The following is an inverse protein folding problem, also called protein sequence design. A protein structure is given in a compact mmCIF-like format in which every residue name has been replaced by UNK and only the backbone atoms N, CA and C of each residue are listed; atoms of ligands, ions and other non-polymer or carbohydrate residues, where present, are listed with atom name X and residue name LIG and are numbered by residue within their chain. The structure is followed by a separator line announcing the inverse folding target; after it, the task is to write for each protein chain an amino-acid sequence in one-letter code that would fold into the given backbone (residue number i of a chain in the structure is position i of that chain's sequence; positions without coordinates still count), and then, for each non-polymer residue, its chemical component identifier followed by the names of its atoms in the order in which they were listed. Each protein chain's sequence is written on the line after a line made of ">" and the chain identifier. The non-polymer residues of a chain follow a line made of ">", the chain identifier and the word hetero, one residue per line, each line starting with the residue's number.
data_IF_369439617824
#
_entry.id   IF_369439617824
#
_cell.length_a   1.000
_cell.length_b   1.000
_cell.length_c   1.000
_cell.angle_alpha   90.00
_cell.angle_beta   90.00
_cell.angle_gamma   90.00
#
_symmetry.space_group_name_H-M   'P 1'
#
loop_
_entity.id
_entity.type
_entity.pdbx_description
1 polymer ?
#
# COMPACT_ATOMS: atom_id res chain seq x y z
N UNK A 1 -41.17 3.11 0.56
CA UNK A 1 -40.20 3.84 0.30
C UNK A 1 -41.47 4.55 -1.15
N UNK A 2 -41.10 4.06 -2.35
CA UNK A 2 -41.60 4.57 -3.20
C UNK A 2 -42.98 5.06 -3.15
N UNK A 3 -43.67 4.58 -2.31
CA UNK A 3 -45.25 5.05 -1.77
C UNK A 3 -45.08 6.71 -1.39
N UNK A 4 -43.66 6.90 -0.43
CA UNK A 4 -43.64 7.75 0.17
C UNK A 4 -42.44 9.09 -0.99
N UNK A 5 -41.77 8.81 -1.42
CA UNK A 5 -40.81 9.17 -2.60
C UNK A 5 -41.08 8.47 -3.87
N UNK A 6 -41.43 9.57 -5.25
CA UNK A 6 -41.08 8.60 -6.39
C UNK A 6 -39.39 8.58 -6.65
N UNK A 7 -38.93 7.45 -7.40
CA UNK A 7 -37.72 7.39 -7.33
C UNK A 7 -36.68 7.01 -6.87
N UNK A 8 -37.12 6.24 -6.00
CA UNK A 8 -36.60 5.87 -4.56
C UNK A 8 -36.03 4.45 -5.50
N UNK A 9 -34.89 4.37 -5.33
CA UNK A 9 -33.77 2.79 -5.69
C UNK A 9 -34.17 3.41 -7.25
N UNK A 10 -33.48 3.71 -8.21
CA UNK A 10 -34.26 3.93 -9.58
C UNK A 10 -33.48 3.26 -10.89
N UNK A 11 -32.16 3.00 -10.27
CA UNK A 11 -31.49 1.89 -11.47
C UNK A 11 -31.43 0.41 -10.85
N UNK A 12 -31.66 -0.38 -12.05
CA UNK A 12 -31.52 -2.19 -11.65
C UNK A 12 -30.03 -1.91 -10.95
N UNK A 13 -29.27 -1.52 -11.00
CA UNK A 13 -27.56 -1.71 -10.47
C UNK A 13 -27.60 -1.02 -9.01
N UNK A 14 -28.65 0.09 -8.64
CA UNK A 14 -28.78 -0.07 -7.19
C UNK A 14 -29.74 -0.65 -6.54
N UNK A 15 -30.48 -1.30 -7.17
CA UNK A 15 -31.33 -2.64 -6.75
C UNK A 15 -30.53 -3.86 -5.94
N UNK A 16 -29.58 -4.03 -7.47
CA UNK A 16 -28.74 -5.34 -7.20
C UNK A 16 -28.11 -5.23 -6.19
N UNK A 17 -27.53 -3.88 -6.10
CA UNK A 17 -26.26 -3.52 -5.10
C UNK A 17 -26.76 -3.36 -3.37
N UNK A 18 -28.06 -3.50 -3.50
CA UNK A 18 -28.67 -3.30 -2.22
C UNK A 18 -28.81 -5.04 -1.78
N UNK A 19 -28.99 -5.65 -2.74
CA UNK A 19 -28.65 -6.99 -2.46
C UNK A 19 -27.88 -7.33 -2.11
N UNK A 20 -26.97 -7.38 -2.85
CA UNK A 20 -25.13 -7.27 -2.56
C UNK A 20 -24.66 -6.58 -1.18
N UNK A 21 -25.28 -5.64 -0.64
CA UNK A 21 -25.05 -5.51 0.45
C UNK A 21 -26.18 -6.36 1.52
N UNK A 22 -26.83 -6.75 1.34
CA UNK A 22 -27.33 -7.27 2.80
C UNK A 22 -27.15 -9.17 2.57
N UNK A 23 -26.96 -9.84 1.28
CA UNK A 23 -26.17 -10.71 0.99
C UNK A 23 -24.65 -10.69 2.10
N UNK A 24 -24.13 -9.35 1.75
CA UNK A 24 -22.48 -9.54 2.62
C UNK A 24 -22.77 -9.42 4.31
N UNK A 25 -24.15 -8.23 4.21
CA UNK A 25 -24.08 -8.29 5.86
C UNK A 25 -25.02 -9.70 6.52
N UNK A 26 -25.69 -10.16 6.14
CA UNK A 26 -26.29 -11.90 6.43
C UNK A 26 -25.43 -13.13 6.27
N UNK A 27 -23.99 -12.82 5.35
CA UNK A 27 -23.37 -14.20 5.20
C UNK A 27 -22.21 -13.54 5.47
N UNK A 28 -21.63 -12.69 5.71
CA UNK A 28 -20.06 -12.37 6.20
C UNK A 28 -20.27 -12.59 7.70
N UNK A 29 -18.94 -13.49 8.45
CA UNK A 29 -18.72 -13.43 10.04
C UNK A 29 -18.73 -11.64 9.96
N UNK A 30 -18.91 -11.56 11.59
CA UNK A 30 -18.05 -10.39 12.60
C UNK A 30 -16.53 -11.00 12.94
N UNK A 31 -15.63 -10.29 11.81
CA UNK A 31 -14.14 -10.45 12.71
C UNK A 31 -13.66 -8.93 13.50
N UNK A 32 -14.63 -8.14 13.65
CA UNK A 32 -14.29 -7.39 14.57
C UNK A 32 -14.03 -7.69 16.11
N UNK A 33 -12.84 -7.26 17.05
CA UNK A 33 -12.24 -7.82 17.81
C UNK A 33 -12.57 -5.98 18.81
N UNK A 34 -12.74 -6.04 20.09
CA UNK A 34 -11.98 -4.80 20.65
C UNK A 34 -11.02 -5.38 21.26
N UNK A 35 -9.87 -3.76 21.65
CA UNK A 35 -8.28 -4.42 21.69
C UNK A 35 -8.42 -5.32 23.16
N UNK A 36 -9.32 -5.35 24.16
CA UNK A 36 -9.16 -6.22 25.35
C UNK A 36 -9.32 -7.82 24.84
N UNK A 37 -10.78 -7.82 23.86
CA UNK A 37 -10.96 -9.33 23.30
C UNK A 37 -9.66 -9.46 23.05
N UNK A 38 -9.13 -8.77 21.57
CA UNK A 38 -7.65 -9.19 21.02
C UNK A 38 -7.02 -9.83 21.81
N UNK A 39 -6.42 -9.23 22.65
CA UNK A 39 -5.19 -9.39 23.54
C UNK A 39 -5.37 -10.59 24.44
N UNK A 40 -6.73 -11.05 24.84
CA UNK A 40 -7.39 -12.04 25.69
C UNK A 40 -7.43 -13.29 24.58
N UNK A 41 -7.63 -13.31 23.37
CA UNK A 41 -7.70 -14.03 22.72
C UNK A 41 -6.93 -14.68 21.55
N UNK A 42 -5.75 -13.95 20.99
CA UNK A 42 -5.14 -13.87 20.36
C UNK A 42 -4.01 -15.52 19.73
N UNK A 43 -3.73 -15.49 21.27
CA UNK A 43 -3.21 -16.99 21.31
C UNK A 43 -3.68 -18.24 20.89
N UNK A 44 -5.20 -18.54 21.40
CA UNK A 44 -6.44 -18.88 21.34
C UNK A 44 -7.00 -18.97 19.27
N UNK A 45 -6.60 -17.83 18.59
CA UNK A 45 -6.97 -18.09 17.32
C UNK A 45 -6.30 -18.39 16.38
N UNK A 46 -4.51 -17.97 17.10
CA UNK A 46 -3.38 -17.89 16.36
C UNK A 46 -3.03 -19.38 16.50
N UNK A 47 -3.08 -20.18 17.43
CA UNK A 47 -2.97 -22.05 17.59
C UNK A 47 -4.10 -22.67 16.45
N UNK A 48 -3.53 -23.88 15.73
CA UNK A 48 -3.44 -24.28 15.20
C UNK A 48 -4.68 -25.96 15.63
N UNK A 49 -5.89 -25.97 15.06
CA UNK A 49 -6.70 -26.98 15.48
C UNK A 49 -5.95 -28.09 15.11
N UNK A 50 -6.67 -28.97 15.89
CA UNK A 50 -5.92 -30.70 16.01
C UNK A 50 -6.34 -31.63 14.76
N UNK A 51 -7.82 -30.99 14.52
CA UNK A 51 -8.89 -31.57 13.48
C UNK A 51 -8.15 -31.38 11.98
N UNK A 52 -7.95 -29.64 11.72
CA UNK A 52 -8.12 -29.12 10.64
C UNK A 52 -6.85 -28.73 10.11
N UNK A 53 -5.67 -29.18 11.53
CA UNK A 53 -4.40 -28.06 11.02
C UNK A 53 -4.32 -26.95 10.92
N UNK A 54 -5.34 -26.09 10.64
CA UNK A 54 -5.46 -24.82 10.73
C UNK A 54 -5.84 -24.30 11.80
N UNK A 55 -5.60 -22.70 11.81
CA UNK A 55 -5.85 -21.57 13.16
C UNK A 55 -6.99 -20.96 12.26
N UNK A 56 -7.44 -20.40 13.40
CA UNK A 56 -8.95 -19.48 12.96
C UNK A 56 -8.48 -18.45 12.36
N UNK A 57 -7.65 -17.86 12.23
CA UNK A 57 -6.82 -16.73 10.92
C UNK A 57 -6.17 -17.20 9.47
N UNK A 58 -5.56 -18.56 9.92
CA UNK A 58 -5.83 -18.87 8.42
C UNK A 58 -7.27 -19.38 7.61
N UNK A 59 -8.24 -19.84 8.56
CA UNK A 59 -9.50 -20.31 7.94
C UNK A 59 -10.03 -18.85 7.79
N UNK A 60 -10.09 -17.79 7.84
CA UNK A 60 -10.11 -16.17 7.68
C UNK A 60 -9.75 -15.99 7.11
N UNK A 61 -8.56 -16.38 6.18
CA UNK A 61 -7.73 -15.74 5.00
C UNK A 61 -8.50 -15.97 4.00
N UNK A 62 -8.53 -17.76 3.76
CA UNK A 62 -9.60 -18.87 3.09
C UNK A 62 -10.89 -18.12 2.57
N UNK A 63 -11.34 -17.52 3.67
CA UNK A 63 -12.56 -16.50 3.42
C UNK A 63 -12.54 -15.61 2.60
N UNK A 64 -11.27 -14.67 3.29
CA UNK A 64 -10.81 -13.14 2.34
C UNK A 64 -10.71 -13.66 1.21
N UNK A 65 -10.23 -15.04 0.75
CA UNK A 65 -9.90 -15.19 -0.76
C UNK A 65 -11.43 -15.57 -1.68
N UNK A 66 -12.24 -16.39 -1.21
CA UNK A 66 -13.50 -16.49 -1.93
C UNK A 66 -14.25 -15.03 -1.98
N UNK A 67 -14.07 -13.96 -1.13
CA UNK A 67 -15.20 -13.00 -1.47
C UNK A 67 -14.53 -11.95 -2.51
N UNK A 68 -13.07 -11.46 -2.46
CA UNK A 68 -12.62 -10.43 -2.77
C UNK A 68 -12.39 -11.37 -4.48
N UNK A 69 -12.67 -10.96 -5.52
CA UNK A 69 -12.71 -11.89 -7.05
C UNK A 69 -11.34 -10.74 -7.40
N UNK A 70 -10.43 -11.73 -8.60
CA UNK A 70 -9.24 -11.01 -9.43
C UNK A 70 -10.51 -10.14 -10.67
N UNK A 71 -9.64 -8.80 -10.11
CA UNK A 71 -10.72 -8.02 -11.44
C UNK A 71 -10.06 -8.71 -12.92
N UNK A 72 -11.42 -8.04 -13.68
CA UNK A 72 -12.09 -8.30 -14.88
C UNK A 72 -10.28 -8.02 -15.79
N UNK A 73 -10.28 -9.16 -17.29
CA UNK A 73 -9.35 -8.78 -17.66
C UNK A 73 -9.41 -7.47 -18.58
N UNK A 74 -10.76 -6.83 -18.42
CA UNK A 74 -11.00 -5.66 -19.21
C UNK A 74 -10.62 -4.21 -18.41
N UNK A 75 -10.52 -4.61 -16.99
CA UNK A 75 -9.84 -3.36 -16.47
C UNK A 75 -8.16 -3.35 -16.35
N UNK A 76 -8.01 -3.75 -17.07
CA UNK A 76 -6.34 -3.57 -17.37
C UNK A 76 -5.99 -3.38 -18.51
N UNK A 77 -6.67 -2.55 -19.89
CA UNK A 77 -6.08 -2.36 -20.73
C UNK A 77 -5.06 -2.04 -21.16
N UNK A 78 -4.87 -0.61 -20.39
CA UNK A 78 -3.65 -0.07 -20.63
C UNK A 78 -2.51 -0.87 -20.39
N UNK A 79 -2.42 -1.23 -19.14
CA UNK A 79 -1.28 -2.20 -18.54
C UNK A 79 -1.19 -3.17 -19.70
N UNK A 80 -1.69 -3.65 -20.91
CA UNK A 80 -1.85 -4.81 -21.59
C UNK A 80 -1.44 -4.32 -22.98
N UNK A 81 -1.32 -3.10 -23.21
CA UNK A 81 -0.75 -2.65 -24.32
C UNK A 81 0.17 -2.84 -24.87
N UNK A 82 0.39 -3.77 -25.75
CA UNK A 82 2.03 -4.03 -25.98
C UNK A 82 3.21 -2.61 -26.46
N UNK A 83 2.73 -1.80 -26.40
CA UNK A 83 3.83 -0.33 -25.59
C UNK A 83 4.17 -0.14 -24.20
N UNK A 84 3.27 -1.22 -23.65
CA UNK A 84 3.35 -0.31 -21.99
C UNK A 84 3.78 -2.45 -21.69
N UNK A 85 4.28 -2.99 -22.03
CA UNK A 85 4.58 -4.47 -22.17
C UNK A 85 6.01 -4.59 -20.68
N UNK A 86 6.94 -3.59 -21.68
CA UNK A 86 7.98 -3.33 -20.90
C UNK A 86 8.04 -2.56 -19.75
N UNK A 87 6.74 -2.13 -19.77
CA UNK A 87 7.18 -1.18 -18.46
C UNK A 87 6.74 -1.65 -17.16
N UNK A 88 6.13 -3.13 -17.44
CA UNK A 88 5.68 -4.15 -16.40
C UNK A 88 6.76 -5.22 -15.94
N UNK A 89 6.99 -4.94 -14.56
CA UNK A 89 7.66 -6.13 -14.18
C UNK A 89 7.44 -7.48 -13.86
N UNK A 90 6.05 -7.33 -13.61
CA UNK A 90 5.34 -8.79 -14.07
C UNK A 90 4.41 -8.71 -14.56
N UNK A 91 4.17 -10.10 -15.57
CA UNK A 91 2.91 -9.86 -16.37
C UNK A 91 1.37 -10.14 -14.90
N UNK A 92 1.93 -10.26 -14.00
CA UNK A 92 0.69 -11.00 -12.52
C UNK A 92 0.60 -9.58 -12.32
N UNK A 93 1.06 -8.73 -11.81
CA UNK A 93 0.81 -7.50 -11.09
C UNK A 93 1.36 -6.27 -12.07
N UNK A 94 -0.49 -6.02 -12.07
CA UNK A 94 -0.51 -4.93 -13.44
C UNK A 94 -1.73 -3.44 -12.47
N UNK A 95 -1.62 -2.37 -13.29
CA UNK A 95 -1.98 -1.04 -12.78
C UNK A 95 -3.48 -1.40 -13.51
N UNK A 96 -4.56 -1.37 -12.42
CA UNK A 96 -5.74 -1.29 -12.90
C UNK A 96 -6.22 0.35 -13.88
N UNK A 97 -6.73 0.37 -14.56
CA UNK A 97 -6.99 0.98 -15.58
C UNK A 97 -7.90 2.04 -14.40
N UNK A 98 -8.71 1.81 -14.08
CA UNK A 98 -9.95 2.48 -12.49
C UNK A 98 -8.84 3.33 -12.02
N UNK A 99 -7.72 3.11 -10.96
CA UNK A 99 -6.76 3.30 -10.23
C UNK A 99 -5.35 3.68 -10.86
N UNK A 100 -4.76 3.74 -11.87
CA UNK A 100 -3.89 4.34 -12.16
C UNK A 100 -3.51 5.71 -12.07
N UNK A 101 -2.57 6.35 -11.89
CA UNK A 101 -2.32 7.36 -12.44
C UNK A 101 -1.80 7.64 -13.78
N UNK A 102 -1.85 9.17 -14.21
CA UNK A 102 -1.78 9.58 -16.19
C UNK A 102 -0.57 9.83 -15.99
N UNK A 103 0.49 9.92 -16.90
CA UNK A 103 1.61 10.59 -17.10
C UNK A 103 1.16 11.47 -18.23
N UNK A 104 2.19 12.05 -18.48
CA UNK A 104 2.04 13.32 -20.08
C UNK A 104 2.34 12.30 -20.87
N UNK A 105 1.64 12.60 -21.77
CA UNK A 105 1.76 11.81 -23.56
C UNK A 105 2.46 12.81 -23.73
N UNK A 106 3.45 12.42 -25.03
CA UNK A 106 4.08 13.43 -26.05
C UNK A 106 3.57 13.46 -27.76
N UNK A 107 3.56 14.88 -28.17
CA UNK A 107 2.63 15.15 -29.05
C UNK A 107 3.02 14.19 -30.43
N UNK A 108 4.08 13.38 -30.69
CA UNK A 108 4.61 12.39 -31.62
C UNK A 108 3.94 10.81 -30.88
N UNK A 109 3.41 10.79 -29.89
CA UNK A 109 3.04 9.33 -29.25
C UNK A 109 3.96 8.58 -29.07
N UNK A 110 5.18 8.35 -28.44
CA UNK A 110 6.65 7.63 -28.62
C UNK A 110 6.54 7.58 -26.66
N UNK A 111 5.85 8.67 -26.16
CA UNK A 111 5.40 7.98 -24.78
C UNK A 111 3.92 8.31 -24.42
N UNK A 112 3.92 6.52 -24.21
CA UNK A 112 2.17 6.35 -23.67
C UNK A 112 1.80 7.54 -21.97
N UNK A 113 0.91 7.17 -21.81
CA UNK A 113 0.68 8.01 -20.36
C UNK A 113 0.94 6.79 -18.72
N UNK A 114 1.43 5.82 -19.35
CA UNK A 114 1.62 4.64 -18.46
C UNK A 114 2.51 4.46 -17.50
N UNK A 115 2.23 4.30 -16.36
CA UNK A 115 3.83 3.55 -15.42
C UNK A 115 2.82 2.66 -14.55
N UNK A 116 3.12 1.36 -13.89
CA UNK A 116 2.97 0.15 -13.38
C UNK A 116 2.77 1.28 -11.99
N UNK A 117 1.51 1.42 -11.48
CA UNK A 117 1.40 2.63 -10.29
C UNK A 117 0.01 2.20 -10.21
N UNK A 118 -0.70 2.21 -8.71
CA UNK A 118 -2.16 2.31 -8.62
C UNK A 118 -2.29 3.21 -7.19
N UNK A 119 -3.62 3.62 -7.06
CA UNK A 119 -4.26 4.40 -5.89
C UNK A 119 -4.41 3.52 -5.09
N UNK A 120 -3.96 3.46 -3.81
CA UNK A 120 -4.49 2.77 -2.82
C UNK A 120 -5.43 3.77 -1.78
N UNK A 121 -6.64 3.21 -1.44
CA UNK A 121 -7.66 3.74 0.00
C UNK A 121 -6.53 3.78 1.30
N UNK A 122 -6.44 4.50 2.17
CA UNK A 122 -5.88 4.38 3.29
C UNK A 122 -7.21 4.14 4.12
N UNK A 123 -6.80 3.74 5.68
CA UNK A 123 -7.75 3.76 6.58
C UNK A 123 -8.91 5.19 6.67
N UNK A 124 -8.51 6.52 6.45
CA UNK A 124 -8.59 7.57 7.00
C UNK A 124 -8.61 7.86 5.99
N UNK A 125 -8.35 7.62 4.36
CA UNK A 125 -8.60 8.89 3.34
C UNK A 125 -8.63 8.35 2.10
N UNK A 126 -9.11 8.25 1.11
CA UNK A 126 -9.25 7.91 0.05
C UNK A 126 -8.00 8.23 -1.09
N UNK A 127 -7.47 7.52 -1.47
CA UNK A 127 -5.51 7.93 -2.11
C UNK A 127 -4.84 8.00 -1.26
N UNK A 128 -5.05 7.64 -0.52
CA UNK A 128 -3.65 7.60 1.00
C UNK A 128 -2.13 7.15 0.69
N UNK A 129 -2.29 6.31 -0.58
CA UNK A 129 -1.17 5.45 -1.04
C UNK A 129 -0.93 5.80 -2.32
N UNK A 130 -0.09 5.47 -3.36
CA UNK A 130 0.23 5.16 -4.33
C UNK A 130 1.05 4.52 -4.52
N UNK A 131 0.82 3.09 -4.66
CA UNK A 131 1.84 2.12 -4.60
C UNK A 131 2.36 1.73 -6.24
N UNK A 132 3.57 1.53 -6.12
CA UNK A 132 4.62 1.05 -7.43
C UNK A 132 5.27 0.32 -7.70
N UNK A 133 6.17 -0.45 -8.64
CA UNK A 133 7.22 -1.02 -8.98
C UNK A 133 8.47 -0.61 -8.33
N UNK A 134 9.61 -1.10 -7.89
CA UNK A 134 10.91 -0.81 -8.17
C UNK A 134 10.90 -0.11 -10.11
N UNK A 135 11.81 1.11 -10.13
CA UNK A 135 11.56 1.47 -11.77
C UNK A 135 12.84 0.41 -11.85
N UNK A 136 12.14 0.76 -13.41
CA UNK A 136 13.15 -0.47 -14.20
C UNK A 136 13.82 0.62 -14.82
N UNK A 137 14.76 0.35 -15.78
CA UNK A 137 16.12 1.55 -16.38
C UNK A 137 15.35 2.41 -16.94
N UNK A 138 14.22 1.54 -18.16
CA UNK A 138 13.65 2.58 -18.99
C UNK A 138 12.00 3.21 -18.68
N UNK A 139 11.90 3.28 -17.45
CA UNK A 139 11.05 3.52 -16.30
C UNK A 139 11.49 4.59 -15.34
N UNK A 140 12.46 5.09 -15.03
CA UNK A 140 13.56 5.89 -14.06
C UNK A 140 12.90 7.30 -14.33
N UNK A 141 12.37 7.64 -15.78
CA UNK A 141 11.98 9.13 -16.19
C UNK A 141 10.47 9.30 -15.57
N UNK A 142 9.83 8.10 -16.13
CA UNK A 142 8.21 7.73 -15.85
C UNK A 142 7.82 7.92 -14.40
N UNK A 143 8.47 7.52 -13.43
CA UNK A 143 8.82 7.25 -12.10
C UNK A 143 8.69 8.44 -11.00
N UNK A 144 9.79 9.37 -11.85
CA UNK A 144 10.04 10.75 -11.48
C UNK A 144 8.82 11.85 -11.80
N UNK A 145 8.24 11.71 -12.94
CA UNK A 145 7.39 12.50 -13.13
C UNK A 145 6.24 11.85 -12.67
N UNK A 146 6.09 11.03 -12.29
CA UNK A 146 5.04 10.17 -11.67
C UNK A 146 4.89 10.85 -9.99
N UNK A 147 6.09 10.69 -9.46
CA UNK A 147 6.20 10.80 -8.20
C UNK A 147 6.24 12.81 -7.74
N UNK A 148 6.46 13.36 -8.82
CA UNK A 148 6.79 14.81 -8.82
C UNK A 148 5.04 15.25 -8.69
N UNK A 149 4.52 14.58 -9.74
CA UNK A 149 3.37 14.80 -10.33
C UNK A 149 2.05 14.51 -9.55
N UNK A 150 2.14 13.72 -8.89
CA UNK A 150 1.10 12.81 -7.47
C UNK A 150 0.70 14.09 -6.09
N UNK A 151 1.86 15.32 -6.16
CA UNK A 151 1.99 16.09 -5.02
C UNK A 151 2.87 15.39 -3.68
N UNK A 152 2.98 14.21 -3.95
CA UNK A 152 3.40 13.42 -2.64
C UNK A 152 4.85 14.34 -1.98
N UNK A 153 5.31 14.10 -1.35
CA UNK A 153 6.66 14.50 -0.54
C UNK A 153 6.88 13.23 0.42
N UNK A 154 6.87 11.89 0.24
CA UNK A 154 7.13 10.46 1.25
C UNK A 154 7.20 9.46 -0.18
N UNK A 155 8.20 9.10 -0.07
CA UNK A 155 8.54 7.86 -0.67
C UNK A 155 9.01 6.95 0.09
N UNK A 156 7.97 5.69 0.13
CA UNK A 156 8.67 4.21 1.09
C UNK A 156 9.06 3.12 0.17
N UNK A 157 10.41 3.04 0.82
CA UNK A 157 11.16 1.71 -0.55
C UNK A 157 11.15 0.92 0.61
N UNK A 158 10.64 -0.42 -0.02
CA UNK A 158 10.50 -1.68 0.88
C UNK A 158 11.26 -2.96 -0.18
N UNK A 159 12.55 -3.60 0.71
CA UNK A 159 13.42 -4.69 0.01
C UNK A 159 14.49 -3.89 -0.58
N UNK A 160 15.62 -4.94 -1.19
CA UNK A 160 17.09 -4.50 -1.54
C UNK A 160 16.84 -4.07 -2.84
N UNK A 161 17.75 -3.02 -3.22
CA UNK A 161 18.39 -2.90 -4.84
C UNK A 161 19.50 -3.86 -4.57
N UNK A 162 19.33 -4.35 -5.97
CA UNK A 162 20.28 -5.62 -5.33
C UNK A 162 20.90 -6.30 -6.77
N UNK A 163 20.51 -5.60 -8.57
CA UNK A 163 20.90 -6.23 -9.08
C UNK A 163 20.27 -5.04 -10.69
N UNK A 164 20.99 -5.25 -11.70
CA UNK A 164 20.87 -4.35 -12.81
C UNK A 164 19.60 -4.10 -13.06
N UNK A 165 18.71 -5.03 -12.89
CA UNK A 165 17.22 -4.66 -13.08
C UNK A 165 16.11 -4.10 -11.84
N UNK A 166 17.20 -3.52 -10.87
CA UNK A 166 16.48 -2.72 -9.67
C UNK A 166 17.58 -1.45 -9.24
N UNK A 167 17.86 -0.77 -10.95
CA UNK A 167 18.96 0.53 -10.83
C UNK A 167 18.72 1.52 -9.52
N UNK A 168 19.64 1.78 -9.22
CA UNK A 168 19.38 2.98 -8.23
C UNK A 168 18.90 4.21 -9.47
N UNK A 169 17.80 4.82 -8.86
CA UNK A 169 16.96 5.48 -9.75
C UNK A 169 17.11 7.22 -9.83
N UNK A 170 18.06 7.51 -8.14
CA UNK A 170 18.22 8.61 -7.52
C UNK A 170 19.79 9.64 -7.68
N UNK A 171 19.93 10.65 -7.82
CA UNK A 171 21.05 10.95 -7.59
C UNK A 171 22.07 10.39 -6.42
N UNK A 172 23.33 10.77 -6.73
CA UNK A 172 24.47 10.86 -5.27
C UNK A 172 24.02 11.90 -4.79
N UNK A 173 24.66 11.70 -3.76
CA UNK A 173 24.62 12.41 -2.58
C UNK A 173 25.39 13.77 -2.91
N UNK A 174 24.37 14.86 -2.56
CA UNK A 174 24.95 16.20 -3.22
C UNK A 174 25.19 16.64 -4.69
N UNK A 175 24.67 15.61 -5.36
CA UNK A 175 24.42 15.83 -7.02
C UNK A 175 23.14 15.76 -7.31
N UNK A 176 23.24 16.42 -8.82
CA UNK A 176 21.74 16.96 -9.44
C UNK A 176 21.72 15.78 -10.17
N UNK A 177 20.91 15.74 -10.52
CA UNK A 177 20.20 14.87 -11.70
C UNK A 177 18.73 15.25 -12.80
N UNK A 178 18.91 15.29 -13.73
CA UNK A 178 17.21 15.68 -14.34
C UNK A 178 16.84 14.14 -15.03
N UNK A 179 15.60 14.06 -14.66
CA UNK A 179 14.68 12.69 -15.09
C UNK A 179 13.49 13.68 -15.63
N UNK A 180 13.77 13.72 -17.03
CA UNK A 180 12.65 14.80 -17.99
C UNK A 180 12.66 16.08 -17.77
N UNK A 181 11.21 16.12 -17.27
CA UNK A 181 10.86 17.57 -16.90
C UNK A 181 11.18 17.67 -15.31
N UNK A 182 11.73 16.66 -14.87
CA UNK A 182 11.97 16.93 -13.12
C UNK A 182 13.71 16.78 -12.81
N UNK A 183 13.94 17.64 -11.87
CA UNK A 183 15.06 18.01 -11.80
C UNK A 183 15.29 17.54 -10.25
N UNK A 184 15.94 16.71 -9.51
CA UNK A 184 16.08 15.91 -7.88
C UNK A 184 17.28 16.31 -7.94
N UNK A 185 17.48 16.78 -6.99
CA UNK A 185 19.12 16.90 -5.87
C UNK A 185 19.05 16.35 -4.67
N UNK A 186 19.74 15.38 -4.39
CA UNK A 186 20.25 14.89 -3.05
C UNK A 186 20.79 15.77 -2.12
N UNK A 187 20.13 16.30 -1.22
CA UNK A 187 20.65 17.00 -0.23
C UNK A 187 21.03 16.79 1.19
N UNK A 188 20.65 15.37 1.36
CA UNK A 188 21.06 14.68 2.65
C UNK A 188 20.70 13.33 2.64
N UNK A 189 21.24 12.78 3.96
CA UNK A 189 21.31 10.87 3.83
C UNK A 189 21.89 10.44 5.41
N UNK A 190 20.73 9.84 5.98
CA UNK A 190 20.91 9.78 7.42
C UNK A 190 20.51 7.80 7.61
N UNK A 191 21.11 7.19 8.81
CA UNK A 191 20.57 6.03 8.44
C UNK A 191 19.96 5.84 10.11
N UNK A 192 18.64 5.69 10.51
CA UNK A 192 18.20 5.27 11.64
C UNK A 192 17.99 3.55 12.04
N UNK A 193 19.37 3.21 12.38
CA UNK A 193 19.21 1.43 12.41
C UNK A 193 18.73 0.23 11.57
N UNK A 194 19.73 1.26 10.05
CA UNK A 194 19.03 0.04 8.89
C UNK A 194 17.96 0.79 8.11
N UNK A 195 17.19 1.60 8.66
CA UNK A 195 16.16 2.51 7.86
C UNK A 195 17.05 3.95 7.13
N UNK A 196 17.52 3.27 5.76
CA UNK A 196 17.85 4.99 5.55
C UNK A 196 17.26 5.79 5.15
N UNK A 197 17.01 6.80 5.65
CA UNK A 197 16.71 8.39 5.00
C UNK A 197 17.17 9.49 4.21
N UNK A 198 16.51 9.66 2.80
CA UNK A 198 17.13 10.24 1.60
C UNK A 198 16.53 11.88 1.82
N UNK A 199 16.89 12.83 1.83
CA UNK A 199 16.26 14.02 1.62
C UNK A 199 16.82 14.47 0.34
N UNK A 200 15.52 14.86 -0.75
CA UNK A 200 15.35 15.21 -1.96
C UNK A 200 15.38 16.85 -2.20
N UNK A 201 15.97 17.50 -3.13
CA UNK A 201 14.95 18.55 -3.40
C UNK A 201 14.41 18.44 -4.56
N UNK A 202 13.07 18.34 -4.97
CA UNK A 202 12.34 18.15 -6.42
C UNK A 202 11.46 19.43 -6.74
N UNK A 203 12.30 20.00 -8.22
CA UNK A 203 11.32 20.82 -9.09
C UNK A 203 11.25 20.02 -10.05
N UNK A 204 9.53 20.39 -10.48
CA UNK A 204 9.00 19.88 -11.67
C UNK A 204 8.49 21.24 -12.75
N UNK A 205 9.06 21.28 -13.44
CA UNK A 205 8.43 22.65 -14.44
C UNK A 205 8.80 23.68 -13.86
N UNK A 206 7.74 24.74 -13.07
CA UNK A 206 7.88 25.98 -12.67
C UNK A 206 6.88 25.67 -11.84
N UNK A 207 6.83 24.85 -11.06
CA UNK A 207 6.76 24.54 -9.88
C UNK A 207 7.57 25.08 -8.43
N UNK A 208 7.11 25.24 -7.07
CA UNK A 208 7.77 25.65 -6.59
C UNK A 208 8.88 24.60 -5.97
N UNK A 209 9.79 24.53 -5.40
CA UNK A 209 10.86 22.96 -5.41
C UNK A 209 10.13 22.67 -3.76
N UNK A 210 10.27 21.46 -3.89
CA UNK A 210 9.64 20.77 -2.36
C UNK A 210 10.44 19.57 -2.20
N UNK A 211 10.47 19.78 -0.98
CA UNK A 211 11.54 18.28 0.21
C UNK A 211 10.44 17.02 -0.06
N UNK A 212 10.91 15.90 -0.65
CA UNK A 212 10.81 14.97 -1.06
C UNK A 212 11.80 14.07 0.16
N UNK A 213 11.34 13.22 1.29
CA UNK A 213 11.78 12.29 2.13
C UNK A 213 11.66 10.64 1.29
N UNK A 214 12.62 10.01 1.06
CA UNK A 214 12.49 8.65 1.03
C UNK A 214 12.66 7.74 2.12
N UNK A 215 12.21 6.71 2.47
CA UNK A 215 12.54 6.20 3.75
C UNK A 215 12.91 4.33 3.21
N UNK A 216 13.63 4.15 3.02
CA UNK A 216 14.44 3.22 2.70
C UNK A 216 14.87 1.75 3.80
N UNK A 217 14.06 0.69 3.47
CA UNK A 217 13.95 -0.21 4.33
C UNK A 217 14.80 -1.21 3.24
N UNK A 218 16.34 -1.74 3.99
CA UNK A 218 16.44 -3.21 3.21
C UNK A 218 16.36 -4.39 3.99
N UNK A 219 15.55 -4.24 5.27
CA UNK A 219 15.82 -5.39 6.17
C UNK A 219 14.56 -6.85 5.75
N UNK A 220 14.07 -6.31 4.37
CA UNK A 220 13.26 -7.65 4.21
C UNK A 220 13.89 -8.69 3.00
N UNK A 221 14.05 -9.74 3.58
CA UNK A 221 14.73 -10.71 3.04
C UNK A 221 13.60 -11.34 2.19
N UNK A 222 14.36 -11.28 0.63
CA UNK A 222 13.77 -11.77 -0.49
C UNK A 222 13.08 -13.76 -0.49
N UNK A 223 13.49 -13.85 0.51
CA UNK A 223 13.04 -15.39 0.81
C UNK A 223 12.51 -15.95 2.08
N UNK A 224 11.57 -14.97 2.39
CA UNK A 224 10.29 -14.53 3.42
C UNK A 224 9.17 -12.98 2.77
N UNK A 225 7.97 -13.89 2.89
CA UNK A 225 6.77 -13.15 2.81
C UNK A 225 6.57 -11.86 3.84
N UNK A 226 7.40 -12.00 4.76
CA UNK A 226 7.15 -11.02 6.11
C UNK A 226 8.69 -11.02 6.27
N UNK A 227 8.55 -9.68 6.72
CA UNK A 227 10.12 -9.24 7.73
C UNK A 227 10.15 -9.94 8.91
N UNK A 228 11.52 -9.86 9.38
CA UNK A 228 11.91 -10.61 10.72
C UNK A 228 11.60 -10.45 12.26
N UNK A 229 10.61 -8.75 11.67
CA UNK A 229 9.88 -8.69 13.13
C UNK A 229 8.93 -7.81 12.83
N UNK A 230 7.58 -7.42 13.31
CA UNK A 230 6.68 -6.09 13.42
C UNK A 230 7.95 -5.11 13.59
N UNK A 231 8.39 -4.95 14.30
CA UNK A 231 8.93 -3.23 15.09
C UNK A 231 9.66 -2.83 13.49
N UNK A 232 10.32 -3.77 12.66
CA UNK A 232 10.80 -2.95 11.55
C UNK A 232 9.53 -2.24 10.73
N UNK A 233 8.20 -2.83 10.82
CA UNK A 233 7.11 -1.62 9.92
C UNK A 233 6.27 -0.93 11.12
N UNK A 234 6.64 -0.98 11.68
CA UNK A 234 6.41 -0.31 13.51
C UNK A 234 6.93 1.50 13.09
N UNK A 235 8.59 1.01 12.96
CA UNK A 235 9.51 1.99 12.86
C UNK A 235 8.93 2.76 11.58
N UNK A 236 9.09 2.19 10.78
CA UNK A 236 9.07 2.69 9.29
C UNK A 236 7.81 3.86 9.19
N UNK A 237 6.55 3.13 9.66
CA UNK A 237 5.04 3.65 10.02
C UNK A 237 5.46 5.24 11.04
N UNK A 238 6.47 4.90 11.97
CA UNK A 238 6.26 6.00 12.94
C UNK A 238 7.22 7.03 12.52
N UNK A 239 8.31 6.36 11.33
CA UNK A 239 9.49 8.09 10.98
C UNK A 239 8.44 8.90 10.35
N UNK A 240 7.52 8.12 9.11
CA UNK A 240 6.79 8.38 7.67
C UNK A 240 5.43 9.31 8.41
N UNK A 241 4.88 8.83 9.34
CA UNK A 241 4.00 9.56 10.26
C UNK A 241 4.67 10.70 11.08
N UNK A 242 5.62 11.37 11.40
CA UNK A 242 6.12 12.38 12.22
C UNK A 242 6.45 13.28 10.60
N UNK A 243 7.07 12.74 9.34
CA UNK A 243 7.46 13.59 8.77
C UNK A 243 6.28 14.04 7.72
N UNK A 244 4.76 13.37 7.78
CA UNK A 244 3.37 13.65 6.86
C UNK A 244 3.19 14.64 8.03
N UNK A 245 2.89 14.39 9.46
CA UNK A 245 2.43 15.45 10.28
C UNK A 245 3.44 16.72 9.78
N UNK A 246 4.63 16.95 9.84
CA UNK A 246 5.23 18.15 9.22
C UNK A 246 5.15 18.89 7.89
N UNK A 247 5.14 17.95 7.13
CA UNK A 247 5.02 18.12 5.75
C UNK A 247 3.60 18.07 5.21
N UNK A 248 3.02 18.29 5.47
CA UNK A 248 1.33 18.34 5.39
C UNK A 248 1.22 17.19 4.04
N UNK A 249 2.04 15.99 3.62
CA UNK A 249 1.32 15.29 3.17
C UNK A 249 0.16 14.79 2.75
N UNK A 250 -0.57 14.15 1.39
CA UNK A 250 -1.54 13.96 1.38
C UNK A 250 -1.40 12.55 0.83
N UNK A 251 -0.65 12.34 0.40
CA UNK A 251 -0.34 10.59 -0.60
C UNK A 251 0.92 10.37 -0.14
N UNK A 252 1.03 9.03 0.15
CA UNK A 252 2.86 8.42 0.54
C UNK A 252 2.98 7.69 -1.08
N UNK A 253 3.79 7.85 -1.67
CA UNK A 253 4.58 6.79 -2.61
C UNK A 253 4.79 5.48 -1.96
N UNK A 254 4.27 4.40 -1.84
CA UNK A 254 4.83 3.12 -1.63
C UNK A 254 5.75 2.13 -2.62
N UNK A 255 6.81 1.67 -2.54
CA UNK A 255 7.04 0.69 -3.66
C UNK A 255 7.87 -0.24 -2.76
N UNK A 256 8.24 -1.64 -3.52
CA UNK A 256 8.63 -2.71 -3.39
C UNK A 256 9.19 -3.44 -4.72
N UNK A 257 9.49 -4.49 -4.79
CA UNK A 257 9.67 -4.76 -6.39
C UNK A 257 9.12 -4.84 -7.39
N UNK A 258 8.12 -5.12 -7.09
CA UNK A 258 6.73 -5.26 -7.79
C UNK A 258 5.59 -4.47 -7.83
N UNK A 259 5.60 -3.93 -6.27
CA UNK A 259 4.57 -3.18 -5.98
C UNK A 259 3.34 -3.89 -5.45
N UNK A 260 3.90 -5.17 -5.26
CA UNK A 260 2.54 -5.99 -4.47
C UNK A 260 2.58 -6.07 -3.04
N UNK A 261 4.10 -7.29 -3.01
CA UNK A 261 4.02 -7.98 -1.64
C UNK A 261 4.14 -7.24 -0.73
N UNK A 262 5.19 -6.54 -0.58
CA UNK A 262 5.60 -5.83 0.80
C UNK A 262 4.95 -4.49 0.84
N UNK A 263 4.78 -3.86 -0.32
CA UNK A 263 3.71 -2.76 -0.76
C UNK A 263 2.89 -3.12 -0.30
N UNK A 264 1.74 -3.97 -0.17
CA UNK A 264 0.82 -4.36 -0.03
C UNK A 264 0.13 -4.63 1.91
N UNK A 265 1.31 -5.13 2.23
CA UNK A 265 2.09 -5.07 3.78
C UNK A 265 1.79 -4.66 4.90
N UNK A 266 2.64 -3.26 4.13
CA UNK A 266 2.82 -1.53 4.48
C UNK A 266 1.56 -1.16 4.35
N UNK A 267 1.00 -1.04 3.68
CA UNK A 267 -0.68 -0.16 3.12
C UNK A 267 -1.55 -1.08 4.57
N UNK A 268 -1.65 -2.22 4.53
CA UNK A 268 -2.40 -3.16 5.65
C UNK A 268 -2.13 -2.64 6.89
N UNK A 269 -1.10 -3.18 7.08
CA UNK A 269 -0.10 -2.34 8.34
C UNK A 269 -0.23 -1.12 8.57
N UNK A 270 -0.50 0.13 8.26
CA UNK A 270 -0.58 1.30 8.01
C UNK A 270 -2.04 1.22 8.56
N UNK A 271 -3.31 1.00 7.57
CA UNK A 271 -4.47 0.85 8.15
C UNK A 271 -4.89 0.29 9.34
N UNK A 272 -4.59 -0.70 10.02
CA UNK A 272 -4.30 -1.42 10.88
C UNK A 272 -3.65 -0.39 12.10
N UNK A 273 -2.93 -0.14 12.23
CA UNK A 273 -2.69 0.68 13.12
C UNK A 273 -3.20 2.16 13.53
N UNK A 274 -3.92 2.90 11.98
CA UNK A 274 -4.62 3.37 12.08
C UNK A 274 -6.05 3.84 12.62
N UNK A 275 -6.62 2.43 12.27
CA UNK A 275 -7.67 1.90 13.12
C UNK A 275 -7.54 1.71 14.61
N UNK A 276 -6.29 1.02 14.78
CA UNK A 276 -6.44 0.63 16.51
C UNK A 276 -6.22 2.09 17.35
N UNK A 277 -5.43 3.47 16.49
CA UNK A 277 -5.49 4.48 16.97
C UNK A 277 -6.51 5.53 17.18
N UNK A 278 -7.70 5.11 16.57
CA UNK A 278 -8.70 5.87 16.36
C UNK A 278 -9.99 5.12 16.74
N UNK A 279 -10.16 3.83 16.59
CA UNK A 279 -11.58 3.33 17.18
C UNK A 279 -11.15 2.71 18.64
N UNK A 280 -9.97 1.77 18.71
CA UNK A 280 -9.71 0.77 20.07
C UNK A 280 -10.05 -0.68 19.69
N UNK A 281 -10.81 -0.71 18.37
CA UNK A 281 -10.84 -1.85 17.98
C UNK A 281 -9.87 -2.12 16.75
N UNK A 282 -10.15 -3.51 16.84
CA UNK A 282 -8.99 -4.40 15.64
C UNK A 282 -9.98 -5.19 14.70
N UNK A 283 -9.99 -4.95 13.33
CA UNK A 283 -10.62 -5.69 12.36
C UNK A 283 -9.79 -5.91 10.97
N UNK A 284 -8.96 -7.39 11.21
CA UNK A 284 -8.12 -7.47 10.26
C UNK A 284 -8.97 -8.14 9.03
N UNK A 285 -9.31 -8.74 9.09
CA UNK A 285 -10.17 -8.92 7.79
C UNK A 285 -10.72 -7.80 6.72
N UNK A 286 -11.59 -6.67 7.50
CA UNK A 286 -11.98 -5.56 7.01
C UNK A 286 -10.78 -4.99 6.20
N UNK A 287 -9.56 -4.54 7.23
CA UNK A 287 -8.59 -3.43 6.50
C UNK A 287 -7.93 -4.31 5.63
N UNK A 288 -7.49 -5.87 5.47
CA UNK A 288 -7.28 -6.31 4.09
C UNK A 288 -8.10 -6.21 3.05
N UNK A 289 -9.38 -6.70 3.54
CA UNK A 289 -10.22 -6.58 2.29
C UNK A 289 -10.44 -5.46 1.58
N UNK A 290 -10.42 -4.12 2.05
CA UNK A 290 -10.19 -2.46 1.87
C UNK A 290 -9.23 -2.10 0.95
N UNK A 291 -7.97 -2.51 1.48
CA UNK A 291 -6.95 -2.42 0.84
C UNK A 291 -6.78 -3.33 -0.53
N UNK A 292 -7.10 -4.54 -0.97
CA UNK A 292 -7.77 -5.80 -1.65
C UNK A 292 -8.45 -5.21 -2.88
N UNK A 293 -9.39 -4.27 -2.10
CA UNK A 293 -9.85 -3.38 -3.31
C UNK A 293 -9.66 -2.60 -3.88
N UNK A 294 -8.50 -2.37 -3.52
CA UNK A 294 -7.51 -1.53 -4.51
C UNK A 294 -6.41 -2.36 -5.84
N UNK A 295 -6.24 -3.31 -5.22
CA UNK A 295 -5.08 -4.22 -5.63
C UNK A 295 -5.93 -5.81 -5.13
N UNK A 296 -6.21 -7.00 -5.70
CA UNK A 296 -6.77 -8.29 -5.55
C UNK A 296 -5.72 -9.21 -4.85
N UNK A 297 -4.57 -8.64 -5.50
CA UNK A 297 -3.16 -9.58 -5.43
C UNK A 297 -2.36 -9.34 -3.80
N UNK A 298 -2.61 -7.70 -3.20
CA UNK A 298 -2.54 -7.27 -1.64
C UNK A 298 -2.15 -8.62 -0.91
N UNK A 299 -1.45 -8.76 0.16
CA UNK A 299 -1.34 -9.99 0.75
C UNK A 299 -1.42 -11.32 0.40
N UNK A 300 -0.06 -11.81 0.34
CA UNK A 300 0.23 -12.88 -1.04
C UNK A 300 -0.14 -13.99 -0.36
N UNK A 301 0.07 -14.71 0.98
CA UNK A 301 -0.42 -15.71 1.54
C UNK A 301 -0.66 -14.99 2.88
N UNK A 302 -1.03 -16.94 3.51
CA UNK A 302 -1.25 -16.61 5.06
C UNK A 302 -0.16 -16.42 6.25
N UNK A 303 1.03 -16.31 5.61
CA UNK A 303 2.13 -15.90 6.75
C UNK A 303 2.08 -14.48 6.54
N UNK A 304 1.66 -13.32 5.91
CA UNK A 304 1.47 -12.06 5.89
C UNK A 304 -0.09 -11.45 6.44
N UNK A 305 -0.96 -12.65 6.10
CA UNK A 305 -2.14 -12.50 6.85
C UNK A 305 -1.75 -12.31 8.30
N UNK A 306 -1.41 -13.55 8.91
CA UNK A 306 -1.01 -13.65 10.04
C UNK A 306 -0.11 -12.32 11.01
N UNK A 307 1.08 -12.44 9.95
CA UNK A 307 1.65 -11.22 10.40
C UNK A 307 1.11 -9.70 10.69
N UNK A 308 -0.13 -9.49 10.41
CA UNK A 308 -0.53 -8.50 10.18
C UNK A 308 -1.43 -8.22 11.76
N UNK A 309 -1.73 -9.23 12.20
CA UNK A 309 -2.08 -10.03 13.75
C UNK A 309 -1.03 -9.78 14.72
N UNK A 310 0.13 -10.08 14.36
CA UNK A 310 1.31 -10.29 15.14
C UNK A 310 2.14 -8.54 14.89
N UNK A 311 1.20 -7.59 14.28
CA UNK A 311 1.77 -6.40 13.93
C UNK A 311 0.51 -5.78 15.40
N UNK A 312 -0.43 -5.82 14.39
CA UNK A 312 -1.14 -5.48 15.91
C UNK A 312 -0.92 -5.54 17.38
N UNK A 313 -0.93 -6.57 17.70
CA UNK A 313 -0.39 -6.84 19.31
C UNK A 313 1.08 -6.21 19.49
N UNK A 314 2.06 -6.42 18.54
CA UNK A 314 3.50 -5.28 18.44
C UNK A 314 2.96 -4.23 18.95
N UNK A 315 2.05 -3.36 18.18
CA UNK A 315 1.65 -2.33 18.17
C UNK A 315 1.06 -2.27 19.47
N UNK A 316 0.34 -2.70 19.84
CA UNK A 316 -0.38 -1.84 21.19
C UNK A 316 0.41 -2.89 22.16
N UNK A 317 1.64 -3.34 22.35
CA UNK A 317 2.84 -3.70 23.37
C UNK A 317 3.56 -1.87 23.38
N UNK A 318 3.88 -1.52 22.14
CA UNK A 318 4.60 -0.03 22.22
C UNK A 318 3.40 0.96 22.64
N UNK A 319 2.29 1.08 22.85
CA UNK A 319 1.47 1.69 22.88
C UNK A 319 1.05 1.75 24.54
N UNK A 320 1.19 0.50 25.19
CA UNK A 320 0.83 0.39 26.74
C UNK A 320 2.28 0.79 27.31
N UNK A 321 3.44 0.31 26.94
CA UNK A 321 4.97 1.16 27.21
C UNK A 321 4.69 2.50 27.44
N UNK A 322 3.86 3.35 26.27
CA UNK A 322 4.09 4.69 26.28
C UNK A 322 2.64 5.46 27.33
N UNK A 323 1.95 4.68 27.54
CA UNK A 323 1.12 5.20 28.28
C UNK A 323 1.45 5.07 29.80
N UNK A 324 2.17 3.91 30.10
CA UNK A 324 3.39 3.70 31.57
C UNK A 324 4.26 4.50 32.08
N UNK A 325 4.49 5.51 31.06
CA UNK A 325 5.59 6.77 31.13
C UNK A 325 5.40 8.08 31.33
N UNK A 326 3.26 8.10 30.95
CA UNK A 326 2.80 9.46 31.66
C UNK A 326 2.37 9.81 32.86
#
# INVERSE_FOLDING_TARGET
>A
MRQSRVNLVESLEQYIFAYMALVEILCSKNHKLSVKEFVTLYQKIKAKSAATGKSAIELEYEELARICPLAAPEEYNSARDVRNAAKNRSSKILACDSRRPFLSVTADGSKTDYINAIYVDGFKRRKAYLVTQLPLPETIDDFWEMLAGSGSVTLVTLGPLQDESTPQFWPSLKTTVKYGKVVVEQTDSQDFRGLLVRTFKVIYGSRPARILKQFHSQSWNRASTVPSSSDVVLEILQHVDRWQMQAEGRTVVVQCLDGCQESGLYCVSAAICDQLKLEQELDVFRSVRNVRCSRPEFIVDSEQYVFCYDLALSFLDTFETYSNFQ
#
